data_IF_299163584525
#
_entry.id   IF_299163584525
#
_cell.length_a   1.000
_cell.length_b   1.000
_cell.length_c   1.000
_cell.angle_alpha   90.00
_cell.angle_beta   90.00
_cell.angle_gamma   90.00
#
_symmetry.space_group_name_H-M   'P 1'
#
loop_
_entity.id
_entity.type
_entity.pdbx_description
1 polymer ?
#
# COMPACT_ATOMS: atom_id res chain seq x y z
N UNK A 1 24.73 -14.61 -1.83
CA UNK A 1 23.47 -14.40 -0.64
C UNK A 1 23.78 -14.26 0.48
N UNK A 2 23.39 -13.02 1.06
CA UNK A 2 23.31 -13.10 2.56
C UNK A 2 22.29 -13.95 3.37
N UNK A 3 22.47 -14.53 4.10
CA UNK A 3 21.63 -15.47 4.82
C UNK A 3 20.36 -14.99 5.83
N UNK A 4 19.28 -15.62 5.97
CA UNK A 4 17.86 -15.15 6.38
C UNK A 4 18.01 -14.22 7.16
N UNK A 5 18.65 -14.66 8.34
CA UNK A 5 19.39 -14.12 9.95
C UNK A 5 19.85 -12.80 9.54
N UNK A 6 20.96 -12.77 8.80
CA UNK A 6 21.78 -11.50 8.32
C UNK A 6 20.40 -10.46 7.96
N UNK A 7 19.54 -10.94 6.55
CA UNK A 7 18.97 -10.43 5.92
C UNK A 7 17.96 -9.14 7.49
N UNK A 8 17.14 -10.09 8.31
CA UNK A 8 16.14 -9.91 9.46
C UNK A 8 17.08 -8.83 10.53
N UNK A 9 18.39 -9.28 10.35
CA UNK A 9 19.06 -8.28 11.61
C UNK A 9 19.51 -6.65 11.04
N UNK A 10 19.51 -6.54 9.48
CA UNK A 10 19.97 -5.41 8.30
C UNK A 10 18.82 -4.85 8.00
N UNK A 11 17.07 -5.46 8.42
CA UNK A 11 16.32 -5.22 8.20
C UNK A 11 15.88 -4.32 9.37
N UNK A 12 16.30 -4.47 10.27
CA UNK A 12 15.93 -4.02 12.03
C UNK A 12 16.86 -2.48 11.86
N UNK A 13 18.22 -2.89 11.46
CA UNK A 13 18.54 -2.13 11.84
C UNK A 13 18.23 -0.64 11.21
N UNK A 14 18.66 -0.74 9.60
CA UNK A 14 17.50 0.01 8.53
C UNK A 14 16.19 0.89 9.71
N UNK A 15 15.42 -0.18 9.70
CA UNK A 15 14.28 0.42 10.67
C UNK A 15 14.92 1.56 11.92
N UNK A 16 15.59 0.95 12.48
CA UNK A 16 16.08 1.70 13.68
C UNK A 16 16.31 2.96 13.44
N UNK A 17 17.27 3.10 12.18
CA UNK A 17 17.86 4.34 11.59
C UNK A 17 17.27 5.05 10.57
N UNK A 18 16.34 4.75 10.28
CA UNK A 18 15.42 5.36 9.53
C UNK A 18 14.01 5.79 9.69
N UNK A 19 13.39 5.48 10.96
CA UNK A 19 12.08 6.01 11.53
C UNK A 19 12.46 7.33 12.20
N UNK A 20 11.51 8.05 12.09
CA UNK A 20 11.57 9.26 12.91
C UNK A 20 10.53 9.59 13.02
N UNK A 21 10.23 10.66 14.30
CA UNK A 21 8.93 11.42 14.46
C UNK A 21 8.64 12.69 13.39
N UNK A 22 7.57 13.01 12.12
CA UNK A 22 7.46 14.40 11.54
C UNK A 22 7.08 15.46 12.21
N UNK A 23 7.04 16.52 11.63
CA UNK A 23 6.44 17.95 12.43
C UNK A 23 5.07 17.45 12.73
N UNK A 24 4.61 16.44 12.88
CA UNK A 24 2.67 16.12 12.79
C UNK A 24 3.29 15.34 14.33
N UNK A 25 3.95 15.05 14.55
CA UNK A 25 4.18 13.99 15.49
C UNK A 25 4.31 12.44 15.38
N UNK A 26 3.84 12.14 14.03
CA UNK A 26 3.78 10.62 13.47
C UNK A 26 4.85 10.17 13.45
N UNK A 27 4.93 8.78 13.04
CA UNK A 27 6.03 7.74 13.06
C UNK A 27 5.97 7.75 11.24
N UNK A 28 7.46 8.27 10.79
CA UNK A 28 7.54 7.97 9.65
C UNK A 28 8.59 6.81 9.02
N UNK A 29 8.81 5.88 8.85
CA UNK A 29 9.27 4.46 8.42
C UNK A 29 9.34 4.86 7.02
N UNK A 30 11.04 4.32 6.39
CA UNK A 30 11.24 3.86 4.87
C UNK A 30 11.08 2.93 4.98
N UNK A 31 10.54 2.48 3.35
CA UNK A 31 9.76 0.64 2.73
C UNK A 31 11.69 0.10 2.99
N UNK A 32 11.33 -1.12 3.78
CA UNK A 32 12.60 -2.04 3.37
C UNK A 32 13.49 -2.57 2.03
N UNK A 33 13.74 -1.77 0.86
CA UNK A 33 13.70 -1.79 0.27
C UNK A 33 15.17 -3.53 -0.13
N UNK A 34 14.92 -4.65 -0.65
CA UNK A 34 15.68 -5.34 -0.90
C UNK A 34 16.88 -4.82 -1.76
N UNK A 35 18.29 -4.67 -1.26
CA UNK A 35 19.51 -3.90 -2.54
C UNK A 35 19.60 -5.09 -3.86
N UNK A 36 19.08 -6.12 -3.93
CA UNK A 36 19.25 -6.32 -5.38
C UNK A 36 17.90 -6.89 -6.16
N UNK A 37 16.45 -5.87 -5.52
CA UNK A 37 15.53 -6.01 -5.85
C UNK A 37 15.49 -5.37 -7.96
N UNK A 38 14.39 -6.05 -8.81
CA UNK A 38 14.41 -5.73 -9.38
C UNK A 38 13.41 -4.63 -9.80
N UNK A 39 13.40 -3.80 -11.07
CA UNK A 39 13.01 -2.32 -10.87
C UNK A 39 11.53 -2.70 -11.03
N UNK A 40 10.69 -2.01 -9.91
CA UNK A 40 9.53 -2.04 -10.09
C UNK A 40 8.88 -1.14 -10.88
N UNK A 41 7.94 -2.02 -12.10
CA UNK A 41 7.34 -0.73 -12.92
C UNK A 41 5.80 -0.46 -12.14
N UNK A 42 5.35 0.60 -12.80
CA UNK A 42 3.96 1.12 -12.77
C UNK A 42 3.35 0.09 -12.81
N UNK A 43 2.29 0.22 -12.02
CA UNK A 43 0.91 -1.01 -12.17
C UNK A 43 -0.27 -0.48 -12.36
N UNK A 44 -0.35 0.71 -13.21
CA UNK A 44 -1.14 1.49 -12.85
C UNK A 44 -3.05 0.66 -13.34
N UNK A 45 -2.34 0.29 -14.71
CA UNK A 45 -3.63 -0.22 -15.87
C UNK A 45 -4.26 -1.14 -14.90
N UNK A 46 -3.15 -2.16 -14.14
CA UNK A 46 -3.74 -3.53 -13.14
C UNK A 46 -4.68 -3.07 -11.82
N UNK A 47 -4.40 -2.03 -11.39
CA UNK A 47 -4.93 -1.33 -10.02
C UNK A 47 -6.12 -0.28 -10.71
N UNK A 48 -6.41 0.31 -11.92
CA UNK A 48 -7.48 1.29 -12.35
C UNK A 48 -8.88 -0.15 -12.56
N UNK A 49 -8.36 -1.17 -13.14
CA UNK A 49 -9.30 -2.16 -13.70
C UNK A 49 -9.97 -2.56 -12.57
N UNK A 50 -9.04 -2.91 -11.47
CA UNK A 50 -9.10 -3.36 -10.05
C UNK A 50 -10.42 -2.56 -8.99
N UNK A 51 -9.93 -1.38 -9.68
CA UNK A 51 -11.30 0.16 -8.88
C UNK A 51 -12.04 -0.18 -9.53
N UNK A 52 -12.18 -0.24 -10.91
CA UNK A 52 -13.60 -0.45 -11.91
C UNK A 52 -14.35 -1.55 -10.94
N UNK A 53 -13.46 -2.60 -10.96
CA UNK A 53 -14.91 -4.17 -11.04
C UNK A 53 -15.21 -4.07 -9.59
N UNK A 54 -14.18 -3.70 -8.48
CA UNK A 54 -14.39 -3.34 -7.21
C UNK A 54 -15.61 -2.27 -6.61
N UNK A 55 -15.58 -1.36 -7.16
CA UNK A 55 -16.53 -0.26 -7.25
C UNK A 55 -17.89 -0.81 -7.70
N UNK A 56 -18.06 -1.23 -8.86
CA UNK A 56 -18.83 -2.34 -9.61
C UNK A 56 -19.44 -2.99 -8.65
N UNK A 57 -19.07 -4.01 -8.01
CA UNK A 57 -19.42 -4.43 -6.91
C UNK A 57 -19.84 -3.97 -5.75
N UNK A 58 -19.15 -2.69 -4.74
CA UNK A 58 -19.62 -2.44 -4.07
C UNK A 58 -20.84 -2.00 -4.42
N UNK A 59 -21.56 -0.88 -5.56
CA UNK A 59 -22.14 -0.84 -5.93
C UNK A 59 -23.84 -1.52 -5.53
N UNK A 60 -23.64 -2.51 -6.32
CA UNK A 60 -24.16 -3.90 -6.39
C UNK A 60 -24.59 -4.65 -4.73
N UNK A 61 -23.89 -4.85 -3.68
CA UNK A 61 -23.84 -4.70 -2.78
C UNK A 61 -24.60 -4.37 -1.96
N UNK A 62 -24.68 -2.37 -2.46
CA UNK A 62 -25.05 -1.49 -1.81
C UNK A 62 -24.45 -0.94 -0.33
N UNK A 63 -23.12 -1.37 -0.57
CA UNK A 63 -22.29 -0.82 0.31
C UNK A 63 -21.01 0.53 0.09
N UNK A 64 -21.47 0.87 -1.18
CA UNK A 64 -20.46 1.77 -1.42
C UNK A 64 -20.00 3.15 -0.87
N UNK A 65 -21.15 3.91 -0.14
CA UNK A 65 -21.34 4.55 0.93
C UNK A 65 -20.83 4.51 1.85
N UNK A 66 -21.12 3.58 2.66
CA UNK A 66 -20.16 2.82 3.21
C UNK A 66 -18.61 2.84 3.67
N UNK A 67 -18.74 2.43 2.03
CA UNK A 67 -17.19 2.06 1.78
C UNK A 67 -16.39 3.33 1.94
N UNK A 68 -16.75 4.31 0.92
CA UNK A 68 -16.45 5.71 0.85
C UNK A 68 -16.25 6.48 1.90
N UNK A 69 -16.95 6.55 2.69
CA UNK A 69 -17.39 7.00 4.36
C UNK A 69 -15.43 6.68 4.66
N UNK A 70 -15.12 5.55 4.77
CA UNK A 70 -13.68 5.08 5.19
C UNK A 70 -12.70 5.79 4.99
N UNK A 71 -12.64 6.28 3.55
CA UNK A 71 -11.98 6.54 2.88
C UNK A 71 -11.78 8.66 3.13
N UNK A 72 -13.47 8.95 3.58
CA UNK A 72 -13.29 10.84 3.50
C UNK A 72 -12.97 10.29 4.96
N UNK A 73 -13.39 9.32 6.10
CA UNK A 73 -12.23 9.75 7.51
C UNK A 73 -11.07 9.64 7.62
N UNK A 74 -10.20 8.43 6.46
CA UNK A 74 -9.02 8.64 6.39
C UNK A 74 -8.23 10.07 5.77
N UNK A 75 -8.86 10.32 4.85
CA UNK A 75 -8.70 11.80 4.39
C UNK A 75 -8.47 12.85 5.57
N UNK A 76 -10.14 13.29 6.12
CA UNK A 76 -10.13 13.60 7.20
C UNK A 76 -9.29 13.52 8.19
N UNK A 77 -8.62 12.80 8.86
CA UNK A 77 -7.27 12.65 9.59
C UNK A 77 -5.77 12.43 8.94
N UNK A 78 -5.97 12.90 8.12
CA UNK A 78 -4.75 13.10 7.37
C UNK A 78 -4.05 11.91 6.98
N UNK A 79 -4.76 10.48 7.09
CA UNK A 79 -4.06 9.32 7.10
C UNK A 79 -3.63 9.18 4.67
N UNK A 80 -4.81 10.15 4.50
CA UNK A 80 -4.72 9.88 2.69
C UNK A 80 -4.55 11.79 2.54
N UNK A 81 -3.78 11.82 1.47
CA UNK A 81 -3.33 13.03 0.79
C UNK A 81 -3.84 13.13 -0.63
N UNK A 82 -4.24 13.72 -1.24
CA UNK A 82 -4.50 14.11 -2.86
C UNK A 82 -2.72 13.98 -3.59
N UNK A 83 -2.75 13.22 -4.70
CA UNK A 83 -2.04 13.07 -5.40
C UNK A 83 -1.75 14.44 -6.17
N UNK A 84 -0.48 15.29 -5.70
CA UNK A 84 -0.06 16.19 -6.95
C UNK A 84 -0.44 16.07 -7.91
N UNK A 85 -1.08 16.60 -8.88
CA UNK A 85 -1.39 16.57 -10.37
C UNK A 85 -0.28 17.00 -11.18
N UNK A 86 0.78 18.20 -10.30
CA UNK A 86 1.48 18.64 -11.36
C UNK A 86 2.88 18.05 -11.34
N UNK A 87 3.43 17.10 -10.34
CA UNK A 87 4.48 16.39 -10.78
C UNK A 87 4.50 15.55 -12.08
N UNK A 88 5.12 16.20 -13.36
CA UNK A 88 5.41 16.07 -14.76
C UNK A 88 6.44 14.75 -14.13
N UNK A 89 6.29 13.59 -14.92
CA UNK A 89 6.71 12.75 -15.55
C UNK A 89 8.43 11.93 -14.82
N UNK A 90 8.41 12.02 -13.69
CA UNK A 90 9.69 11.43 -13.36
C UNK A 90 9.74 10.68 -12.05
N UNK A 91 8.62 10.17 -11.79
CA UNK A 91 7.81 9.32 -10.48
C UNK A 91 8.29 7.87 -10.72
N UNK A 92 8.45 6.94 -10.26
CA UNK A 92 8.66 5.85 -10.18
C UNK A 92 7.18 5.40 -9.30
N UNK A 93 6.02 5.32 -10.06
CA UNK A 93 4.76 5.26 -9.15
C UNK A 93 4.44 3.71 -9.53
N UNK A 94 3.79 3.17 -8.07
CA UNK A 94 3.20 2.06 -7.53
C UNK A 94 1.66 1.69 -7.49
N UNK A 95 1.39 1.62 -7.78
CA UNK A 95 -0.29 1.52 -6.91
C UNK A 95 -0.61 0.45 -5.53
N UNK A 96 -1.63 1.06 -5.08
CA UNK A 96 -1.85 -0.11 -4.05
C UNK A 96 -3.18 -0.24 -4.41
N UNK A 97 -4.15 -1.63 -5.26
CA UNK A 97 -5.36 -1.57 -5.47
C UNK A 97 -5.83 -1.81 -4.03
N UNK A 98 -7.29 -1.61 -4.14
CA UNK A 98 -7.94 -2.12 -2.64
C UNK A 98 -9.11 -2.71 -2.77
N UNK A 99 -9.35 -3.68 -2.07
CA UNK A 99 -10.61 -4.91 -1.68
C UNK A 99 -11.66 -4.43 -0.46
N UNK A 100 -12.81 -4.45 -0.44
CA UNK A 100 -14.00 -4.34 0.24
C UNK A 100 -13.84 -5.38 0.97
N UNK A 101 -13.62 -5.67 2.47
CA UNK A 101 -13.55 -6.90 3.30
C UNK A 101 -15.19 -6.63 4.06
N UNK A 102 -16.08 -7.33 4.24
CA UNK A 102 -17.09 -7.17 5.35
C UNK A 102 -17.56 -8.08 6.38
N UNK A 103 -17.64 -7.57 7.60
CA UNK A 103 -18.02 -7.97 8.38
C UNK A 103 -19.61 -8.26 9.06
N UNK A 104 -19.79 -9.18 9.41
CA UNK A 104 -21.16 -9.65 9.50
C UNK A 104 -21.42 -8.96 10.98
N UNK A 105 -20.41 -9.15 11.58
CA UNK A 105 -20.39 -8.25 12.83
C UNK A 105 -19.33 -7.18 13.42
N UNK A 106 -19.45 -6.50 13.92
CA UNK A 106 -18.59 -5.60 14.01
C UNK A 106 -18.88 -4.29 14.62
N UNK A 107 -18.33 -2.99 14.77
CA UNK A 107 -18.93 -2.05 14.57
C UNK A 107 -18.69 -0.89 13.42
N UNK A 108 -17.69 -1.60 12.60
CA UNK A 108 -17.50 -1.30 11.08
C UNK A 108 -17.62 -2.22 9.96
N UNK A 109 -18.74 -2.06 9.35
CA UNK A 109 -19.48 -3.04 8.84
C UNK A 109 -18.40 -3.83 7.19
N UNK A 110 -17.83 -2.46 6.65
CA UNK A 110 -16.73 -2.71 5.65
C UNK A 110 -15.36 -2.53 5.94
N UNK A 111 -14.25 -3.19 5.40
CA UNK A 111 -12.97 -2.41 5.72
C UNK A 111 -12.00 -1.95 4.46
N UNK A 112 -11.69 -1.09 3.90
CA UNK A 112 -10.18 -1.70 2.82
C UNK A 112 -9.23 -2.52 3.30
N UNK A 113 -9.14 -3.39 2.39
CA UNK A 113 -7.55 -3.95 2.37
C UNK A 113 -7.10 -3.87 1.41
N UNK A 114 -5.75 -2.89 1.98
CA UNK A 114 -4.46 -2.73 0.29
C UNK A 114 -3.49 -4.13 0.00
N UNK A 115 -3.77 -4.50 -1.23
CA UNK A 115 -3.01 -5.16 -1.90
C UNK A 115 -1.85 -4.63 -2.57
N UNK A 116 -0.78 -5.44 -2.17
CA UNK A 116 0.66 -4.66 -2.60
C UNK A 116 1.19 -6.16 -3.44
N UNK A 117 0.41 -7.22 -3.67
CA UNK A 117 0.89 -8.13 -4.56
C UNK A 117 0.86 -7.87 -5.87
N UNK A 118 0.12 -7.14 -6.70
CA UNK A 118 -0.59 -7.11 -7.91
C UNK A 118 1.04 -6.49 -8.77
N UNK A 119 1.24 -7.14 -9.93
CA UNK A 119 2.37 -7.15 -10.93
C UNK A 119 2.30 -7.14 -12.03
N UNK A 120 2.74 -6.45 -13.45
CA UNK A 120 2.50 -7.28 -14.83
C UNK A 120 3.29 -8.77 -14.51
N UNK A 121 3.00 -9.15 -15.85
CA UNK A 121 3.32 -10.63 -16.23
C UNK A 121 5.43 -10.60 -16.38
N UNK A 122 6.05 -11.34 -15.64
CA UNK A 122 7.27 -11.21 -15.47
C UNK A 122 8.29 -10.33 -14.90
N UNK A 123 7.16 -9.31 -14.16
CA UNK A 123 7.96 -7.67 -12.98
C UNK A 123 7.48 -8.48 -11.77
N UNK A 124 8.70 -7.90 -10.92
CA UNK A 124 8.46 -7.97 -9.73
C UNK A 124 6.67 -7.66 -8.91
N UNK A 125 6.16 -7.92 -7.90
CA UNK A 125 5.36 -7.28 -7.10
C UNK A 125 5.75 -6.15 -5.78
N UNK A 126 5.32 -5.02 -5.49
CA UNK A 126 5.85 -4.30 -4.43
C UNK A 126 6.56 -5.56 -2.81
N UNK A 127 5.97 -6.49 -2.55
CA UNK A 127 6.28 -7.63 -1.74
C UNK A 127 7.56 -8.63 -1.89
N UNK A 128 7.42 -8.25 -2.98
CA UNK A 128 9.01 -9.09 -3.97
C UNK A 128 10.36 -7.93 -3.79
N UNK A 129 9.91 -6.84 -3.56
CA UNK A 129 11.16 -5.80 -3.44
C UNK A 129 11.21 -5.86 -2.30
N UNK A 130 10.31 -5.56 -1.34
CA UNK A 130 10.46 -5.61 -0.07
C UNK A 130 11.01 -6.52 0.57
N UNK A 131 12.04 -6.48 2.05
CA UNK A 131 12.49 -7.52 3.01
C UNK A 131 11.56 -8.22 3.86
N UNK A 132 11.44 -9.03 4.00
CA UNK A 132 10.16 -9.93 5.01
C UNK A 132 11.22 -9.02 6.50
N UNK A 133 10.63 -7.89 7.51
CA UNK A 133 11.33 -7.96 8.60
C UNK A 133 11.13 -9.35 9.41
N UNK A 134 11.51 -8.83 10.50
CA UNK A 134 11.63 -10.26 11.41
C UNK A 134 10.36 -10.56 11.82
N UNK A 135 9.64 -11.81 11.96
CA UNK A 135 8.69 -12.35 12.58
C UNK A 135 8.44 -12.40 14.42
#
# INVERSE_FOLDING_TARGET
>A
MKSKKENEYLTKQYFEETVRINEDGRYEVSLPWKGDHLPLPSNKEIAMKRLETSTRKLHHEKLFTAYDDVFKEWASLGILENDPVESSSCHHEHYLPHRPVVKQHGTTKVRPVIDASPRQVGSPSLNQCLESGPN
#
